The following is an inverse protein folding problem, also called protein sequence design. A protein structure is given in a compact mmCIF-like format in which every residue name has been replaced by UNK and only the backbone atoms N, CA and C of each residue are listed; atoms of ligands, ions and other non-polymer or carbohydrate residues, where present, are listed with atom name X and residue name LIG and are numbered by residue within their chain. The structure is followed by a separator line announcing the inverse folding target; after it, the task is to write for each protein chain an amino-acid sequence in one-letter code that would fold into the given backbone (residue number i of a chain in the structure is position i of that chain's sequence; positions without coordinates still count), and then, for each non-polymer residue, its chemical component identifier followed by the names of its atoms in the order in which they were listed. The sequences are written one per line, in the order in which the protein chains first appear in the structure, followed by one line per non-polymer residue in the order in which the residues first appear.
data_IF_693762584185
#
_entry.id   IF_693762584185
#
_cell.length_a   1.000
_cell.length_b   1.000
_cell.length_c   1.000
_cell.angle_alpha   90.00
_cell.angle_beta   90.00
_cell.angle_gamma   90.00
#
_symmetry.space_group_name_H-M   'P 1'
#
loop_
_entity.id
_entity.type
_entity.pdbx_description
1 polymer ?
#
# COMPACT_ATOMS: atom_id res chain seq x y z
N UNK A 1 1.75 -13.03 -29.44
CA UNK A 1 3.11 -12.00 -28.58
C UNK A 1 2.87 -12.54 -26.98
N UNK A 2 3.02 -13.51 -26.25
CA UNK A 2 2.28 -14.08 -25.11
C UNK A 2 3.21 -13.49 -24.28
N UNK A 3 2.30 -12.54 -23.10
CA UNK A 3 2.75 -11.59 -22.42
C UNK A 3 2.57 -12.92 -21.09
N UNK A 4 3.12 -13.24 -20.32
CA UNK A 4 3.26 -13.60 -18.75
C UNK A 4 3.45 -12.51 -18.05
N UNK A 5 2.20 -12.69 -16.74
CA UNK A 5 2.98 -12.05 -15.76
C UNK A 5 3.51 -12.68 -14.83
N UNK A 6 4.86 -11.99 -14.24
CA UNK A 6 5.31 -12.61 -12.93
C UNK A 6 4.72 -11.71 -12.01
N UNK A 7 4.30 -12.12 -10.73
CA UNK A 7 3.99 -11.44 -9.46
C UNK A 7 5.14 -12.35 -8.19
N UNK A 8 6.02 -11.50 -7.74
CA UNK A 8 6.58 -12.01 -6.54
C UNK A 8 5.66 -12.16 -5.15
N UNK A 9 6.17 -13.20 -4.35
CA UNK A 9 5.14 -13.92 -3.27
C UNK A 9 4.32 -12.95 -2.13
N UNK A 10 4.93 -11.62 -2.23
CA UNK A 10 4.58 -10.85 -1.81
C UNK A 10 4.81 -9.18 -1.97
N UNK A 11 4.13 -9.01 -2.78
CA UNK A 11 4.45 -7.52 -3.28
C UNK A 11 4.32 -6.33 -2.17
N UNK A 12 5.80 -5.66 -2.18
CA UNK A 12 5.65 -4.60 -1.39
C UNK A 12 5.40 -3.49 -1.86
N UNK A 13 4.41 -2.76 -1.38
CA UNK A 13 3.44 -1.81 -2.15
C UNK A 13 3.89 -0.38 -1.25
N UNK A 14 4.52 0.78 -1.63
CA UNK A 14 4.92 2.42 -1.49
C UNK A 14 3.62 2.77 -1.33
N UNK A 15 2.70 3.51 0.34
CA UNK A 15 1.79 4.30 -0.28
C UNK A 15 1.89 5.18 0.89
N UNK A 16 0.79 5.80 1.18
CA UNK A 16 0.65 7.04 2.12
C UNK A 16 -0.18 6.52 3.09
N UNK A 17 0.19 6.29 4.82
CA UNK A 17 -1.15 6.46 5.44
C UNK A 17 -1.33 7.69 6.68
N UNK A 18 -2.22 8.00 6.68
CA UNK A 18 -3.26 9.19 7.46
C UNK A 18 -3.35 8.88 8.79
N UNK A 19 -3.63 9.74 9.83
CA UNK A 19 -3.97 9.22 10.95
C UNK A 19 -3.37 10.15 11.87
N UNK A 20 -4.09 10.22 13.39
CA UNK A 20 -3.45 10.91 14.34
C UNK A 20 -1.84 10.03 15.09
N UNK A 21 -1.29 10.77 15.75
CA UNK A 21 0.35 10.11 16.27
C UNK A 21 0.19 8.68 15.64
N UNK A 22 1.07 8.71 14.50
CA UNK A 22 1.27 7.65 13.66
C UNK A 22 2.66 7.12 13.86
N UNK A 23 2.73 5.87 14.91
CA UNK A 23 4.12 5.27 15.33
C UNK A 23 5.45 5.38 14.05
N UNK A 24 6.60 5.46 14.58
CA UNK A 24 7.95 5.46 13.65
C UNK A 24 8.84 4.14 14.29
N UNK A 25 8.92 3.46 13.07
CA UNK A 25 9.77 2.45 13.69
C UNK A 25 9.03 1.04 13.90
N UNK A 26 8.05 1.43 14.93
CA UNK A 26 7.05 0.16 15.03
C UNK A 26 6.14 -0.44 13.39
N UNK A 27 5.88 -1.80 13.69
CA UNK A 27 4.90 -2.21 12.22
C UNK A 27 3.63 -1.33 12.90
N UNK A 28 2.72 -0.77 12.05
CA UNK A 28 1.62 -0.38 11.88
C UNK A 28 0.59 -1.49 11.20
N UNK A 29 -0.27 -1.83 11.86
CA UNK A 29 -1.82 -2.44 11.07
C UNK A 29 -2.51 -1.37 10.02
N UNK A 30 -2.45 -1.55 9.20
CA UNK A 30 -3.73 -0.35 7.87
C UNK A 30 -4.52 -0.90 7.14
N UNK A 31 -5.78 -0.51 6.81
CA UNK A 31 -6.55 -0.63 5.72
C UNK A 31 -6.54 0.00 4.64
N UNK A 32 -7.12 -0.44 3.90
CA UNK A 32 -6.38 0.55 2.52
C UNK A 32 -8.05 1.01 1.89
N UNK A 33 -8.20 2.41 2.38
CA UNK A 33 -9.10 3.51 1.95
C UNK A 33 -9.36 3.79 0.26
N UNK A 34 -7.96 3.63 -0.36
CA UNK A 34 -8.05 4.42 -1.69
C UNK A 34 -6.80 3.61 -2.67
N UNK A 35 -7.22 2.68 -3.52
CA UNK A 35 -6.54 2.85 -4.82
C UNK A 35 -6.33 3.57 -6.22
N UNK A 36 -5.74 3.94 -6.99
CA UNK A 36 -5.88 4.63 -7.97
C UNK A 36 -4.81 4.00 -8.90
N UNK A 37 -4.72 3.14 -9.42
CA UNK A 37 -3.72 2.85 -10.48
C UNK A 37 -3.34 3.23 -11.61
N UNK A 38 -1.83 3.69 -11.83
CA UNK A 38 -1.37 4.50 -12.95
C UNK A 38 -1.80 6.35 -12.57
N UNK A 39 -2.31 7.11 -11.11
CA UNK A 39 -2.95 8.02 -11.47
C UNK A 39 -2.54 8.66 -9.85
N UNK A 40 -2.93 7.69 -8.45
CA UNK A 40 -2.01 7.54 -7.68
C UNK A 40 -1.58 6.57 -7.11
N UNK A 41 -0.83 6.93 -6.11
CA UNK A 41 -0.36 5.94 -4.84
C UNK A 41 -1.63 5.07 -3.67
N UNK A 42 -1.45 4.11 -3.15
CA UNK A 42 -2.61 3.70 -2.59
C UNK A 42 -2.50 4.62 -0.97
N UNK A 43 -3.61 5.17 -0.20
CA UNK A 43 -3.46 5.61 1.29
C UNK A 43 -4.38 4.57 2.03
N UNK A 44 -3.72 4.49 2.90
CA UNK A 44 -4.67 3.52 3.98
C UNK A 44 -4.63 4.69 5.17
N UNK A 45 -5.02 4.26 6.07
CA UNK A 45 -5.63 4.19 7.49
C UNK A 45 -5.25 3.53 8.87
N UNK A 46 -5.12 3.69 9.66
CA UNK A 46 -4.85 2.99 10.61
C UNK A 46 -6.01 2.15 11.12
N UNK A 47 -5.67 0.47 11.24
CA UNK A 47 -6.69 -0.87 10.83
C UNK A 47 -8.06 -0.57 12.31
#
# INVERSE_FOLDING_TARGET
MLSRRIQPASPAVLGRVEGPDLPLGDPLRVRLVRASPGTAGPLFIPA
#
